data_IF_317009405930
#
_entry.id   IF_317009405930
#
_cell.length_a   1.000
_cell.length_b   1.000
_cell.length_c   1.000
_cell.angle_alpha   90.00
_cell.angle_beta   90.00
_cell.angle_gamma   90.00
#
_symmetry.space_group_name_H-M   'P 1'
#
loop_
_entity.id
_entity.type
_entity.pdbx_description
1 polymer ?
#
# COMPACT_ATOMS: atom_id res chain seq x y z
N UNK A 1 54.28 -3.75 -2.63
CA UNK A 1 54.19 -3.70 -1.29
C UNK A 1 55.18 -2.21 -1.24
N UNK A 2 55.76 -1.76 -2.08
CA UNK A 2 55.97 -0.19 -2.35
C UNK A 2 55.05 0.84 -2.26
N UNK A 3 54.03 0.78 -2.85
CA UNK A 3 52.94 1.48 -2.59
C UNK A 3 52.15 1.96 -1.36
N UNK A 4 52.58 0.62 -0.52
CA UNK A 4 51.71 0.88 0.85
C UNK A 4 52.77 1.42 1.77
N UNK A 5 54.12 1.68 1.74
CA UNK A 5 55.20 2.09 2.34
C UNK A 5 55.27 3.49 2.24
N UNK A 6 54.91 3.91 0.77
CA UNK A 6 54.68 5.40 0.68
C UNK A 6 53.09 5.70 1.27
N UNK A 7 52.74 5.14 1.21
CA UNK A 7 50.95 5.33 2.26
C UNK A 7 51.46 5.95 3.53
N UNK A 8 52.32 4.47 3.92
CA UNK A 8 52.34 4.66 5.68
C UNK A 8 53.63 6.26 5.88
N UNK A 9 54.52 6.50 4.94
CA UNK A 9 55.31 7.61 5.19
C UNK A 9 54.67 9.08 4.99
N UNK A 10 53.41 8.91 4.54
CA UNK A 10 52.94 10.40 3.84
C UNK A 10 51.64 10.47 4.64
N UNK A 11 51.22 9.89 5.93
CA UNK A 11 50.35 9.70 6.60
C UNK A 11 49.32 8.92 6.59
N UNK A 12 48.94 8.03 6.95
CA UNK A 12 47.96 6.97 6.72
C UNK A 12 47.15 7.37 7.62
N UNK A 13 45.69 6.92 6.83
CA UNK A 13 44.24 7.20 7.62
C UNK A 13 44.18 8.15 8.51
N UNK A 14 44.54 9.36 8.31
CA UNK A 14 44.37 10.18 9.08
C UNK A 14 43.03 10.98 9.34
N UNK A 15 43.03 11.20 10.92
CA UNK A 15 42.02 12.02 11.28
C UNK A 15 40.96 13.06 10.34
N UNK A 16 41.60 13.47 9.72
CA UNK A 16 40.73 14.46 8.59
C UNK A 16 40.51 13.58 7.55
N UNK A 17 41.25 12.61 7.00
CA UNK A 17 40.22 11.86 6.05
C UNK A 17 39.21 10.72 6.32
N UNK A 18 39.52 10.30 7.82
CA UNK A 18 38.24 9.52 8.28
C UNK A 18 37.01 10.64 8.76
N UNK A 19 37.71 11.98 9.01
CA UNK A 19 36.04 12.98 9.45
C UNK A 19 35.59 13.18 7.57
N UNK A 20 36.31 13.60 6.76
CA UNK A 20 35.97 13.70 5.61
C UNK A 20 35.06 12.67 4.79
N UNK A 21 35.63 11.40 4.85
CA UNK A 21 35.12 10.11 4.86
C UNK A 21 33.49 9.88 5.32
N UNK A 22 33.21 10.04 6.72
CA UNK A 22 32.20 10.49 7.73
C UNK A 22 31.14 11.42 7.02
N UNK A 23 31.73 13.11 6.82
CA UNK A 23 31.11 13.76 6.22
C UNK A 23 30.25 13.89 4.45
N UNK A 24 31.32 12.45 4.07
CA UNK A 24 30.88 12.50 2.34
C UNK A 24 29.81 11.37 2.52
N UNK A 25 30.33 9.71 3.45
CA UNK A 25 29.60 8.89 3.48
C UNK A 25 27.66 9.05 4.15
N UNK A 26 27.96 9.74 5.11
CA UNK A 26 26.87 10.01 6.10
C UNK A 26 25.68 10.41 5.20
N UNK A 27 25.76 11.82 4.40
CA UNK A 27 24.82 12.27 3.31
C UNK A 27 24.57 11.05 2.79
N UNK A 28 25.47 10.48 1.81
CA UNK A 28 25.10 9.79 0.54
C UNK A 28 24.45 8.98 1.15
N UNK A 29 24.50 7.97 2.55
CA UNK A 29 23.72 6.88 3.13
C UNK A 29 22.82 7.15 3.55
N UNK A 30 22.26 8.44 4.63
CA UNK A 30 21.31 8.53 4.97
C UNK A 30 20.53 9.32 4.31
N UNK A 31 20.95 10.67 3.86
CA UNK A 31 19.80 12.22 3.41
C UNK A 31 19.39 11.60 1.73
N UNK A 32 20.47 10.79 0.85
CA UNK A 32 19.81 10.13 0.13
C UNK A 32 18.40 9.28 0.05
N UNK A 33 18.98 7.97 0.89
CA UNK A 33 17.14 7.30 0.94
C UNK A 33 16.39 7.87 1.80
N UNK A 34 16.61 8.84 2.63
CA UNK A 34 15.54 10.01 3.31
C UNK A 34 14.94 10.56 2.60
N UNK A 35 14.91 10.77 1.89
CA UNK A 35 14.23 11.84 1.04
C UNK A 35 13.73 10.85 -0.52
N UNK A 36 14.34 9.78 -0.79
CA UNK A 36 13.45 9.01 -1.96
C UNK A 36 12.73 7.89 -1.45
N UNK A 37 12.91 7.53 -0.11
CA UNK A 37 12.28 5.96 0.10
C UNK A 37 10.56 6.58 0.82
N UNK A 38 10.53 7.60 1.29
CA UNK A 38 9.44 8.25 2.00
C UNK A 38 8.54 8.44 1.02
N UNK A 39 8.73 8.36 -0.69
CA UNK A 39 7.39 8.34 -1.65
C UNK A 39 6.77 6.80 -1.77
N UNK A 40 7.80 5.37 -1.28
CA UNK A 40 7.21 4.35 -0.66
C UNK A 40 5.62 4.05 -0.22
N UNK A 41 5.96 5.33 1.08
CA UNK A 41 4.45 5.20 1.96
C UNK A 41 3.60 6.09 1.67
N UNK A 42 3.92 6.60 0.83
CA UNK A 42 3.30 8.21 -0.10
C UNK A 42 2.27 6.97 -1.09
N UNK A 43 2.76 6.87 -2.08
CA UNK A 43 2.49 6.06 -2.58
C UNK A 43 1.91 4.24 -2.72
N UNK A 44 2.22 4.05 -1.24
CA UNK A 44 1.33 2.64 -0.80
C UNK A 44 0.27 2.59 -1.24
N UNK A 45 -0.70 1.50 -1.89
CA UNK A 45 -2.22 0.93 -1.86
C UNK A 45 -2.50 -0.27 -1.28
N UNK A 46 -3.15 0.69 0.05
CA UNK A 46 -3.85 -0.14 1.11
C UNK A 46 -4.62 -1.19 0.54
N UNK A 47 -4.93 -2.44 1.36
CA UNK A 47 -5.74 -3.10 1.07
C UNK A 47 -7.48 -2.73 0.62
N UNK A 48 -8.09 -3.37 -0.48
CA UNK A 48 -9.35 -2.42 -0.28
C UNK A 48 -10.06 -3.55 -1.50
N UNK A 49 -11.49 -2.85 -1.27
CA UNK A 49 -12.98 -3.59 -2.05
C UNK A 49 -13.44 -2.77 -2.58
N UNK A 50 -14.68 -3.04 -3.44
CA UNK A 50 -15.39 -2.14 -4.35
C UNK A 50 -16.39 -1.57 -2.80
N UNK A 51 -16.89 -0.68 -3.03
CA UNK A 51 -17.38 0.31 -1.93
C UNK A 51 -19.24 0.02 -2.63
N UNK A 52 -19.57 -1.07 -1.84
CA UNK A 52 -21.51 -1.35 -2.03
C UNK A 52 -22.04 -0.91 -1.20
N UNK A 53 -22.51 0.49 -0.89
CA UNK A 53 -22.91 1.11 -0.28
C UNK A 53 -24.31 0.28 0.47
N UNK A 54 -24.90 -0.33 0.24
CA UNK A 54 -25.95 -1.43 0.83
C UNK A 54 -25.66 -2.77 1.32
N UNK A 55 -24.17 -3.28 1.31
CA UNK A 55 -23.55 -4.04 2.25
C UNK A 55 -22.81 -2.80 3.34
N UNK A 56 -22.29 -2.09 3.04
CA UNK A 56 -21.71 -1.03 3.81
C UNK A 56 -22.89 -0.52 4.79
N UNK A 57 -24.40 -0.36 4.88
CA UNK A 57 -25.24 -0.11 5.56
C UNK A 57 -25.54 -1.07 6.26
N UNK A 58 -25.49 -2.43 6.02
CA UNK A 58 -25.83 -3.38 6.47
C UNK A 58 -25.15 -3.97 7.88
N UNK A 59 -25.95 -4.81 9.20
CA UNK A 59 -25.37 -5.30 10.37
C UNK A 59 -24.30 -6.40 10.30
N UNK A 60 -23.86 -6.37 9.25
CA UNK A 60 -23.14 -7.59 8.97
C UNK A 60 -21.65 -7.77 9.60
N UNK A 61 -20.59 -8.65 9.74
CA UNK A 61 -19.44 -8.19 9.98
C UNK A 61 -18.56 -8.01 8.91
N UNK A 62 -17.72 -7.07 9.15
CA UNK A 62 -17.28 -6.68 8.32
C UNK A 62 -16.28 -8.31 7.37
N UNK A 63 -15.63 -9.18 8.05
CA UNK A 63 -15.32 -10.31 7.36
C UNK A 63 -16.47 -10.60 6.20
N UNK A 64 -17.53 -10.53 6.67
CA UNK A 64 -18.84 -11.24 5.62
C UNK A 64 -19.21 -10.34 4.55
N UNK A 65 -19.18 -9.19 4.97
CA UNK A 65 -19.09 -8.08 3.96
C UNK A 65 -17.99 -8.16 2.72
N UNK A 66 -16.64 -8.79 3.22
CA UNK A 66 -15.62 -8.79 1.95
C UNK A 66 -16.01 -9.69 1.58
N UNK A 67 -16.37 -11.18 2.27
CA UNK A 67 -16.54 -12.49 1.71
C UNK A 67 -17.51 -12.09 0.45
N UNK A 68 -18.78 -11.54 0.71
CA UNK A 68 -19.77 -11.09 -0.38
C UNK A 68 -19.71 -10.68 -1.50
N UNK A 69 -18.86 -9.40 -1.01
CA UNK A 69 -18.35 -8.06 -2.31
C UNK A 69 -17.02 -8.71 -3.31
N UNK A 70 -16.08 -9.76 -2.91
CA UNK A 70 -14.82 -10.18 -3.25
C UNK A 70 -14.66 -10.87 -4.15
N UNK A 71 -15.09 -11.37 -5.48
CA UNK A 71 -14.46 -12.92 -6.12
C UNK A 71 -13.41 -13.30 -5.54
N UNK A 72 -13.23 -14.46 -5.62
CA UNK A 72 -11.62 -15.44 -5.45
C UNK A 72 -10.73 -14.47 -7.16
N UNK A 73 -11.23 -14.77 -8.14
CA UNK A 73 -10.46 -14.39 -9.17
C UNK A 73 -10.21 -13.31 -9.33
N UNK A 74 -10.20 -12.23 -8.73
CA UNK A 74 -9.79 -10.46 -8.84
C UNK A 74 -10.74 -9.47 -7.33
N UNK A 75 -10.09 -10.20 -6.47
CA UNK A 75 -10.56 -9.44 -4.84
C UNK A 75 -10.43 -8.36 -5.05
N UNK A 76 -9.42 -7.69 -5.66
CA UNK A 76 -9.37 -6.04 -5.14
C UNK A 76 -10.51 -5.09 -6.46
N UNK A 77 -10.19 -5.55 -7.60
CA UNK A 77 -10.88 -4.80 -8.71
C UNK A 77 -12.22 -5.48 -9.22
N UNK A 78 -12.82 -6.43 -8.94
CA UNK A 78 -13.85 -6.79 -9.37
C UNK A 78 -15.15 -7.05 -8.25
N UNK A 79 -16.36 -6.79 -8.54
CA UNK A 79 -17.15 -7.08 -7.76
C UNK A 79 -18.16 -8.03 -8.41
N UNK A 80 -18.93 -9.08 -7.84
CA UNK A 80 -20.06 -9.47 -8.24
C UNK A 80 -21.35 -9.15 -8.94
N UNK A 81 -21.56 -9.14 -10.27
CA UNK A 81 -23.04 -8.25 -10.91
C UNK A 81 -24.06 -9.18 -10.05
N UNK A 82 -24.43 -8.77 -9.23
CA UNK A 82 -25.89 -9.27 -8.03
C UNK A 82 -26.31 -8.13 -7.59
N UNK A 83 -27.66 -8.33 -7.27
CA UNK A 83 -28.33 -7.40 -6.81
C UNK A 83 -27.90 -7.55 -4.89
N UNK A 84 -27.26 -6.78 -4.63
CA UNK A 84 -26.73 -7.14 -2.97
C UNK A 84 -27.50 -6.77 -2.03
N UNK A 85 -29.06 -6.33 -2.30
CA UNK A 85 -30.21 -5.79 -1.88
C UNK A 85 -30.91 -6.82 -1.40
N UNK A 86 -31.15 -8.08 -2.30
CA UNK A 86 -32.10 -8.83 -2.16
C UNK A 86 -31.39 -10.10 -1.54
N UNK A 87 -29.74 -10.42 -1.82
CA UNK A 87 -29.15 -11.32 -1.27
C UNK A 87 -28.23 -10.84 0.18
N UNK A 88 -28.61 -9.63 0.95
CA UNK A 88 -28.65 -9.13 2.37
C UNK A 88 -30.43 -10.25 3.10
N UNK A 89 -30.97 -9.95 2.34
CA UNK A 89 -32.59 -10.03 2.93
C UNK A 89 -32.70 -11.72 2.95
N UNK A 90 -31.95 -12.32 1.89
CA UNK A 90 -31.46 -13.90 2.01
C UNK A 90 -31.08 -14.70 2.91
N UNK A 91 -31.45 -16.03 3.41
CA UNK A 91 -31.17 -15.98 4.65
C UNK A 91 -29.67 -17.01 4.34
N UNK A 92 -29.23 -17.15 3.29
CA UNK A 92 -27.87 -18.12 3.07
C UNK A 92 -27.23 -17.22 1.91
N UNK A 93 -26.45 -16.17 1.73
CA UNK A 93 -26.05 -15.49 0.77
C UNK A 93 -24.40 -15.59 -0.07
N UNK A 94 -24.15 -17.39 -0.08
CA UNK A 94 -23.43 -17.71 -0.44
C UNK A 94 -23.54 -17.85 -2.08
N UNK A 95 -22.56 -17.03 -2.68
CA UNK A 95 -22.33 -16.48 -3.71
C UNK A 95 -21.39 -17.51 -4.51
N UNK A 96 -21.50 -18.40 -5.57
CA UNK A 96 -20.89 -19.57 -6.07
C UNK A 96 -19.99 -19.00 -7.01
N UNK A 97 -18.44 -19.24 -7.01
CA UNK A 97 -17.41 -18.83 -8.07
C UNK A 97 -18.00 -18.57 -9.60
N UNK A 98 -18.94 -19.17 -10.03
CA UNK A 98 -19.59 -18.66 -11.43
C UNK A 98 -20.33 -17.75 -11.16
N UNK A 99 -20.83 -16.66 -10.61
CA UNK A 99 -21.72 -15.68 -10.77
C UNK A 99 -20.85 -14.91 -11.59
N UNK A 100 -21.81 -14.35 -12.45
CA UNK A 100 -20.73 -13.06 -12.83
C UNK A 100 -20.15 -11.94 -12.18
N UNK A 101 -18.52 -11.15 -12.48
CA UNK A 101 -18.14 -10.60 -12.07
C UNK A 101 -18.17 -9.09 -13.05
N UNK A 102 -18.30 -8.26 -12.11
CA UNK A 102 -18.05 -6.39 -13.09
C UNK A 102 -17.43 -6.17 -12.39
N UNK A 103 -16.56 -4.86 -13.39
CA UNK A 103 -15.53 -3.68 -12.40
C UNK A 103 -16.25 -3.36 -11.30
N UNK A 104 -15.78 -2.43 -10.46
CA UNK A 104 -16.38 -1.49 -9.28
C UNK A 104 -17.20 -0.01 -10.00
N UNK A 105 -18.44 0.33 -9.69
CA UNK A 105 -18.80 0.79 -10.22
C UNK A 105 -18.93 2.10 -9.18
N UNK A 106 -19.08 1.76 -7.96
CA UNK A 106 -19.38 3.41 -6.99
C UNK A 106 -17.55 3.73 -6.09
N UNK A 107 -16.41 3.18 -7.00
CA UNK A 107 -15.20 2.96 -6.46
C UNK A 107 -14.70 2.31 -5.24
N UNK A 108 -14.19 2.14 -4.73
CA UNK A 108 -13.64 1.45 -3.34
C UNK A 108 -13.39 1.87 -2.28
N UNK A 109 -13.76 0.70 -1.04
CA UNK A 109 -13.25 1.11 0.45
C UNK A 109 -12.16 0.75 0.78
N UNK A 110 -11.15 1.59 1.39
CA UNK A 110 -10.04 1.27 1.69
C UNK A 110 -9.87 0.53 2.86
N UNK A 111 -9.01 -0.20 3.20
CA UNK A 111 -8.55 -0.26 4.93
C UNK A 111 -7.88 0.37 5.38
N UNK A 112 -7.75 1.16 6.72
CA UNK A 112 -6.81 2.04 7.09
C UNK A 112 -5.92 1.35 8.62
N UNK A 113 -6.01 -0.22 8.55
CA UNK A 113 -4.98 -0.66 9.30
C UNK A 113 -3.73 -0.17 9.19
N UNK A 114 -3.20 -0.18 7.88
CA UNK A 114 -1.84 0.06 7.80
C UNK A 114 -0.90 1.65 7.55
N UNK A 115 -2.26 2.70 6.72
CA UNK A 115 -2.28 3.76 6.81
C UNK A 115 -2.98 4.50 6.87
N UNK A 116 -3.58 5.33 7.62
CA UNK A 116 -4.28 6.54 7.16
C UNK A 116 -5.04 6.97 6.34
N UNK A 117 -4.09 7.53 5.68
CA UNK A 117 -3.95 8.19 4.19
C UNK A 117 -3.12 8.11 3.37
N UNK A 118 -2.75 7.65 1.96
CA UNK A 118 -2.20 7.52 0.59
C UNK A 118 -2.56 8.55 0.13
N UNK A 119 -1.29 9.15 -1.53
CA UNK A 119 -1.55 9.68 -2.66
C UNK A 119 -3.14 8.75 -3.04
N UNK A 120 -2.37 7.92 -2.93
CA UNK A 120 -3.93 6.90 -3.79
C UNK A 120 -5.12 6.85 -2.87
N UNK A 121 -5.40 7.59 -2.12
CA UNK A 121 -6.65 7.41 -1.41
C UNK A 121 -6.89 8.84 -1.38
N UNK A 122 -6.29 10.03 -0.83
CA UNK A 122 -6.61 11.53 -1.27
C UNK A 122 -6.92 11.83 -2.24
N UNK A 123 -6.32 11.33 -3.35
CA UNK A 123 -6.83 11.67 -4.62
C UNK A 123 -8.37 11.49 -4.71
N UNK A 124 -9.14 10.91 -4.86
CA UNK A 124 -10.33 10.71 -4.63
C UNK A 124 -10.96 11.63 -3.78
N UNK A 125 -10.99 12.17 -2.26
CA UNK A 125 -11.53 12.61 -1.57
C UNK A 125 -11.62 13.81 -2.04
N UNK A 126 -10.84 14.52 -3.18
CA UNK A 126 -10.91 15.71 -3.69
C UNK A 126 -12.23 16.48 -4.43
N UNK A 127 -12.96 15.02 -5.09
CA UNK A 127 -13.99 15.68 -6.02
C UNK A 127 -15.17 15.34 -5.13
N UNK A 128 -15.45 15.52 -3.85
CA UNK A 128 -17.17 15.59 -3.03
C UNK A 128 -17.02 17.29 -2.60
#
# INVERSE_FOLDING_TARGET
MAFRKILEDVGDFGLFQKVLLIFFFIPCFTVLPWFSMHVIFLTGIPDHWCYVPEVAKSNLSLKKQMALIMPPSDPHCSMYDVNYTEILQSLDPDLDEKTPTKPCDKGWFYEKSEFDTTAVTDVRNVDT
#
